data_IF_966112259263
#
_entry.id   IF_966112259263
#
_cell.length_a   1.000
_cell.length_b   1.000
_cell.length_c   1.000
_cell.angle_alpha   90.00
_cell.angle_beta   90.00
_cell.angle_gamma   90.00
#
_symmetry.space_group_name_H-M   'P 1'
#
loop_
_entity.id
_entity.type
_entity.pdbx_description
1 polymer ?
#
# COMPACT_ATOMS: atom_id res chain seq x y z
N UNK A 1 -3.27 0.47 4.56
CA UNK A 1 -4.19 0.21 4.89
C UNK A 1 -5.35 0.92 5.64
N UNK A 2 -5.29 2.27 6.23
CA UNK A 2 -6.58 2.97 6.60
C UNK A 2 -7.09 3.89 5.52
N UNK A 3 -5.93 4.29 4.66
CA UNK A 3 -6.22 4.96 3.60
C UNK A 3 -6.77 4.17 2.45
N UNK A 4 -6.56 2.90 2.57
CA UNK A 4 -7.13 1.78 1.48
C UNK A 4 -8.53 1.62 2.03
N UNK A 5 -8.86 1.50 3.11
CA UNK A 5 -9.97 1.25 3.86
C UNK A 5 -11.26 2.60 3.58
N UNK A 6 -10.66 3.56 4.10
CA UNK A 6 -11.26 4.77 3.67
C UNK A 6 -12.11 5.27 2.22
N UNK A 7 -11.27 4.55 1.30
CA UNK A 7 -11.38 5.06 -0.40
C UNK A 7 -12.58 4.07 -1.02
N UNK A 8 -12.99 2.77 0.21
CA UNK A 8 -13.80 1.78 -0.44
C UNK A 8 -15.22 2.33 0.29
N UNK A 9 -16.26 3.10 -1.50
CA UNK A 9 -17.47 3.37 -0.94
C UNK A 9 -18.37 1.63 -0.06
N UNK A 10 -19.47 2.54 0.31
CA UNK A 10 -20.21 1.01 1.30
C UNK A 10 -20.60 0.19 0.31
N UNK A 11 -21.00 0.06 -0.95
CA UNK A 11 -21.87 -0.42 -1.55
C UNK A 11 -20.55 -2.36 -1.87
N UNK A 12 -19.26 -1.18 -2.06
CA UNK A 12 -18.34 -2.36 -2.47
C UNK A 12 -17.85 -3.28 -1.37
N UNK A 13 -18.04 -3.25 -0.50
CA UNK A 13 -17.68 -4.25 0.61
C UNK A 13 -18.22 -5.59 0.84
N UNK A 14 -19.23 -5.87 0.19
CA UNK A 14 -19.55 -7.21 -0.22
C UNK A 14 -19.00 -8.17 -1.47
N UNK A 15 -17.75 -7.03 -2.50
CA UNK A 15 -16.78 -7.77 -3.34
C UNK A 15 -15.89 -7.49 -2.66
N UNK A 16 -15.33 -7.35 -1.91
CA UNK A 16 -13.74 -7.50 -1.11
C UNK A 16 -13.31 -8.98 -0.89
N UNK A 17 -12.40 -9.53 -1.82
CA UNK A 17 -11.55 -10.62 -1.68
C UNK A 17 -10.70 -10.75 -0.25
N UNK A 18 -9.92 -12.15 -0.27
CA UNK A 18 -9.37 -12.14 0.39
C UNK A 18 -7.91 -11.45 0.63
N UNK A 19 -7.71 -10.83 -0.74
CA UNK A 19 -6.47 -10.18 -0.58
C UNK A 19 -6.38 -8.46 -0.16
N UNK A 20 -7.80 -8.22 -0.20
CA UNK A 20 -7.88 -6.97 0.26
C UNK A 20 -8.16 -7.02 1.76
N UNK A 21 -8.94 -7.93 2.54
CA UNK A 21 -8.94 -8.29 3.53
C UNK A 21 -7.14 -8.67 4.27
N UNK A 22 -6.76 -9.17 3.46
CA UNK A 22 -5.08 -9.19 3.92
C UNK A 22 -4.39 -8.34 4.42
N UNK A 23 -4.25 -7.22 3.03
CA UNK A 23 -3.82 -5.85 2.61
C UNK A 23 -4.24 -5.07 4.04
N UNK A 24 -5.95 -5.14 4.40
CA UNK A 24 -6.11 -4.29 5.53
C UNK A 24 -6.54 -4.46 6.75
N UNK A 25 -5.52 -5.78 7.17
CA UNK A 25 -5.74 -6.14 8.06
C UNK A 25 -5.83 -5.38 9.29
N UNK A 26 -4.51 -4.47 9.39
CA UNK A 26 -3.97 -3.99 10.33
C UNK A 26 -4.38 -2.41 10.86
N UNK A 27 -5.92 -2.32 9.83
CA UNK A 27 -6.35 -1.20 10.10
C UNK A 27 -7.56 -1.25 11.19
N UNK A 28 -7.63 -2.92 11.23
CA UNK A 28 -8.69 -3.33 12.72
C UNK A 28 -8.04 -3.09 14.29
N UNK A 29 -6.55 -2.49 13.95
CA UNK A 29 -5.52 -2.74 15.10
C UNK A 29 -6.61 -1.47 16.42
N UNK A 30 -6.09 -0.77 17.45
CA UNK A 30 -6.31 -0.06 18.28
C UNK A 30 -6.24 1.28 17.56
N UNK A 31 -7.06 2.02 17.10
CA UNK A 31 -6.71 3.47 16.74
C UNK A 31 -6.20 4.53 17.71
N UNK A 32 -6.42 4.14 19.26
CA UNK A 32 -5.36 5.23 19.72
C UNK A 32 -3.78 4.35 19.98
N UNK A 33 -3.57 3.46 19.98
CA UNK A 33 -2.44 3.13 20.05
C UNK A 33 -1.21 3.67 18.50
N UNK A 34 -2.26 3.61 17.76
CA UNK A 34 -1.73 3.96 16.48
C UNK A 34 -1.93 5.47 16.24
N UNK A 35 -2.91 6.29 16.81
CA UNK A 35 -2.01 7.72 16.97
C UNK A 35 -1.47 7.90 17.71
N UNK A 36 -0.81 7.35 18.91
CA UNK A 36 0.54 7.62 19.83
C UNK A 36 1.46 7.28 19.09
N UNK A 37 1.85 6.16 18.30
CA UNK A 37 2.78 5.57 17.52
C UNK A 37 3.20 6.46 16.29
N UNK A 38 2.35 7.24 15.75
CA UNK A 38 2.29 8.38 14.40
C UNK A 38 2.19 9.82 15.46
N UNK A 39 2.09 9.59 16.72
CA UNK A 39 2.63 11.03 17.18
C UNK A 39 4.16 11.17 17.77
N UNK A 40 4.28 10.00 18.53
CA UNK A 40 5.90 9.93 18.43
C UNK A 40 6.99 9.66 17.07
N UNK A 41 6.56 9.03 15.84
CA UNK A 41 7.23 8.82 15.04
C UNK A 41 6.79 9.96 14.01
N UNK A 42 6.49 11.15 14.19
CA UNK A 42 5.19 12.23 13.22
C UNK A 42 6.39 12.46 11.85
N UNK A 43 7.82 12.59 11.99
CA UNK A 43 8.28 13.21 10.65
C UNK A 43 8.87 11.60 9.95
N UNK A 44 9.34 10.89 10.54
CA UNK A 44 9.72 9.36 9.73
C UNK A 44 8.68 8.97 8.69
N UNK A 45 7.69 9.15 9.51
CA UNK A 45 5.83 7.82 9.09
C UNK A 45 5.56 9.04 7.80
N UNK A 46 5.49 10.69 8.30
CA UNK A 46 4.87 11.19 6.97
C UNK A 46 6.14 11.53 6.39
N UNK A 47 7.24 11.29 5.99
CA UNK A 47 8.29 11.33 5.20
C UNK A 47 8.12 9.90 4.18
N UNK A 48 8.05 8.47 4.83
CA UNK A 48 7.39 7.43 4.35
C UNK A 48 6.21 7.31 3.38
N UNK A 49 5.00 8.28 4.21
CA UNK A 49 4.18 8.06 3.35
C UNK A 49 4.12 9.22 2.35
N UNK A 50 5.22 10.05 2.13
CA UNK A 50 4.98 10.88 1.04
C UNK A 50 5.86 10.50 0.09
N UNK A 51 6.72 9.63 0.42
CA UNK A 51 7.82 8.61 -0.32
C UNK A 51 6.46 7.79 -1.46
N UNK A 52 5.84 6.98 -0.52
CA UNK A 52 4.36 6.02 -0.85
C UNK A 52 3.59 6.19 -1.37
N UNK A 53 3.06 7.66 -1.51
CA UNK A 53 2.61 8.13 -1.92
C UNK A 53 2.41 8.51 -3.68
N UNK A 54 4.01 9.21 -3.74
CA UNK A 54 4.99 9.02 -5.01
C UNK A 54 4.75 8.44 -5.94
N UNK A 55 4.90 6.83 -5.16
CA UNK A 55 5.06 5.68 -6.09
C UNK A 55 3.54 5.03 -6.82
N UNK A 56 2.35 5.68 -5.65
CA UNK A 56 1.45 5.01 -6.11
C UNK A 56 0.80 6.14 -7.43
N UNK A 57 1.00 7.48 -7.14
CA UNK A 57 1.14 8.37 -8.42
C UNK A 57 1.75 7.69 -9.73
N UNK A 58 3.38 7.56 -9.85
CA UNK A 58 3.38 7.05 -10.83
C UNK A 58 3.16 6.12 -11.49
N UNK A 59 2.58 4.80 -9.96
CA UNK A 59 2.25 2.78 -10.70
C UNK A 59 0.59 3.47 -11.91
N UNK A 60 -0.25 5.22 -11.33
CA UNK A 60 -1.31 5.62 -11.60
C UNK A 60 -1.15 5.62 -13.16
N UNK A 61 -0.08 6.89 -12.91
CA UNK A 61 0.55 7.24 -14.25
C UNK A 61 0.93 6.32 -15.49
N UNK A 62 1.94 5.34 -15.15
CA UNK A 62 1.84 3.96 -16.07
C UNK A 62 1.01 3.72 -16.71
N UNK A 63 -0.23 3.43 -15.73
CA UNK A 63 -1.23 2.90 -16.34
C UNK A 63 -2.63 3.97 -16.99
N UNK A 64 -2.20 4.90 -16.80
CA UNK A 64 -3.32 5.82 -17.71
C UNK A 64 -2.11 5.81 -19.33
N UNK A 65 -0.79 6.02 -19.11
CA UNK A 65 -0.48 5.78 -20.50
C UNK A 65 -0.44 4.96 -21.09
N UNK A 66 -0.77 4.00 -21.00
CA UNK A 66 -0.47 2.67 -21.53
C UNK A 66 0.63 2.01 -21.40
N UNK A 67 1.70 1.99 -20.39
CA UNK A 67 2.80 1.63 -20.38
C UNK A 67 3.04 -0.02 -19.95
N UNK A 68 2.49 -0.54 -20.32
CA UNK A 68 2.71 -2.30 -20.24
C UNK A 68 4.44 -2.62 -19.97
N UNK A 69 4.39 -2.41 -20.55
CA UNK A 69 6.07 -2.48 -20.74
C UNK A 69 6.87 -2.19 -19.06
N UNK A 70 6.43 -0.81 -18.97
CA UNK A 70 7.18 -0.06 -17.75
C UNK A 70 6.47 -0.89 -16.57
N UNK A 71 5.19 -1.35 -16.86
CA UNK A 71 4.27 -1.72 -15.66
C UNK A 71 4.90 -2.73 -15.25
N UNK A 72 5.28 -4.00 -16.41
CA UNK A 72 5.71 -5.29 -15.59
C UNK A 72 7.47 -5.37 -14.97
N UNK A 73 8.13 -3.82 -15.71
CA UNK A 73 9.35 -4.13 -14.93
C UNK A 73 9.13 -3.33 -13.37
N UNK A 74 7.90 -2.46 -12.90
CA UNK A 74 8.19 -2.09 -11.75
C UNK A 74 7.76 -3.41 -10.95
N UNK A 75 6.67 -4.34 -11.45
CA UNK A 75 6.03 -5.76 -10.85
C UNK A 75 7.09 -6.41 -10.69
N UNK A 76 7.71 -6.67 -11.09
CA UNK A 76 9.16 -7.32 -11.53
C UNK A 76 10.13 -7.39 -10.68
N UNK A 77 10.64 -6.21 -10.39
CA UNK A 77 11.13 -4.97 -9.61
C UNK A 77 10.51 -5.63 -7.62
N UNK A 78 9.55 -5.21 -7.66
CA UNK A 78 8.66 -5.23 -6.18
C UNK A 78 8.92 -6.82 -6.09
N UNK A 79 8.56 -7.93 -6.78
CA UNK A 79 8.59 -9.38 -6.81
C UNK A 79 10.01 -9.88 -6.41
N UNK A 80 11.39 -9.26 -7.00
CA UNK A 80 12.45 -9.66 -6.57
C UNK A 80 12.50 -8.98 -5.03
N UNK A 81 12.68 -7.59 -4.75
CA UNK A 81 13.22 -7.16 -3.54
C UNK A 81 12.20 -8.28 -2.77
N UNK A 82 10.85 -8.67 -2.61
CA UNK A 82 10.19 -9.41 -1.49
C UNK A 82 10.70 -10.81 -1.60
N UNK A 83 11.17 -11.06 -2.58
CA UNK A 83 11.49 -12.69 -2.57
C UNK A 83 12.46 -12.57 -1.62
N UNK A 84 13.87 -11.65 -2.34
CA UNK A 84 15.03 -11.27 -1.31
C UNK A 84 15.07 -11.34 0.80
N UNK A 85 14.17 -10.76 0.39
CA UNK A 85 13.70 -10.14 2.01
C UNK A 85 12.99 -11.20 2.68
N UNK A 86 11.69 -12.45 2.18
CA UNK A 86 11.42 -13.24 2.52
C UNK A 86 11.44 -14.96 2.45
N UNK A 87 12.21 -14.56 1.41
CA UNK A 87 12.26 -16.07 0.71
C UNK A 87 13.96 -16.22 0.12
N UNK A 88 14.95 -16.06 1.05
CA UNK A 88 16.34 -16.28 1.01
C UNK A 88 16.83 -17.34 0.61
N UNK A 89 17.39 -17.92 -0.84
CA UNK A 89 18.31 -18.74 -0.89
C UNK A 89 19.49 -19.29 0.10
#
# INVERSE_FOLDING_TARGET
AAALVNVLPEHAWRFVASGFRDTTRVASSDPALWRDICAANRSPIAASLSRFAQEIAALAQTLQDGRDADLLVKLEAAKRLRDAAFNPK
#
